data_IF_023408385241
#
_entry.id   IF_023408385241
#
_cell.length_a   1.000
_cell.length_b   1.000
_cell.length_c   1.000
_cell.angle_alpha   90.00
_cell.angle_beta   90.00
_cell.angle_gamma   90.00
#
_symmetry.space_group_name_H-M   'P 1'
#
loop_
_entity.id
_entity.type
_entity.pdbx_description
1 polymer ?
#
# COMPACT_ATOMS: atom_id res chain seq x y z
N UNK A 1 7.20 3.94 -6.44
CA UNK A 1 8.14 5.54 -7.59
C UNK A 1 9.42 4.84 -8.22
N UNK A 2 9.48 5.49 -9.17
CA UNK A 2 11.06 5.01 -10.13
C UNK A 2 12.18 5.96 -9.50
N UNK A 3 13.02 5.30 -9.11
CA UNK A 3 14.94 5.61 -9.26
C UNK A 3 15.32 6.28 -10.48
N UNK A 4 15.56 7.64 -10.40
CA UNK A 4 16.40 8.01 -11.58
C UNK A 4 18.17 8.26 -11.37
N UNK A 5 18.51 8.52 -10.46
CA UNK A 5 19.55 8.42 -9.86
C UNK A 5 20.56 8.44 -8.56
N UNK A 6 21.48 7.93 -8.36
CA UNK A 6 22.34 8.08 -7.28
C UNK A 6 23.17 8.87 -7.34
N UNK A 7 23.78 10.50 -6.67
CA UNK A 7 25.13 10.81 -6.23
C UNK A 7 25.43 11.07 -5.17
N UNK A 8 26.78 10.61 -5.07
CA UNK A 8 27.86 10.61 -4.09
C UNK A 8 27.64 12.43 -3.83
N UNK A 9 27.62 12.98 -2.15
CA UNK A 9 27.61 13.82 -2.14
C UNK A 9 29.15 14.58 -1.59
N UNK A 10 29.71 13.58 -1.56
CA UNK A 10 31.43 13.88 -1.01
C UNK A 10 31.40 14.43 0.86
N UNK A 11 30.39 14.49 1.11
CA UNK A 11 30.50 14.68 2.37
C UNK A 11 30.09 13.90 3.40
N UNK A 12 30.58 13.24 4.72
CA UNK A 12 30.54 12.66 5.79
C UNK A 12 29.42 12.65 6.30
N UNK A 13 28.55 11.41 6.69
CA UNK A 13 27.41 11.87 7.72
C UNK A 13 26.73 10.58 8.48
N UNK A 14 27.31 11.33 10.19
CA UNK A 14 27.41 10.66 10.96
C UNK A 14 25.96 9.86 11.63
N UNK A 15 25.64 8.78 11.34
CA UNK A 15 25.09 7.73 11.85
C UNK A 15 25.64 6.94 13.53
N UNK A 16 25.89 5.49 13.01
CA UNK A 16 26.40 4.52 14.07
C UNK A 16 28.12 4.77 13.99
N UNK A 17 28.20 5.22 12.52
CA UNK A 17 29.30 5.06 11.76
C UNK A 17 29.32 6.13 11.22
N UNK A 18 30.94 6.57 10.87
CA UNK A 18 31.14 7.53 9.46
C UNK A 18 30.68 6.95 8.30
N UNK A 19 29.61 7.78 7.48
CA UNK A 19 28.61 6.73 6.52
C UNK A 19 29.43 8.28 4.92
N UNK A 20 29.63 7.44 3.71
CA UNK A 20 29.73 8.60 2.86
C UNK A 20 28.08 8.84 2.61
N UNK A 21 27.99 10.33 2.15
CA UNK A 21 26.72 11.03 1.96
C UNK A 21 26.47 11.08 0.38
N UNK A 22 25.14 10.39 -0.05
CA UNK A 22 24.38 10.64 -1.22
C UNK A 22 23.06 11.11 -1.26
N UNK A 23 22.67 11.40 -2.18
CA UNK A 23 21.46 12.27 -2.73
C UNK A 23 20.69 10.77 -3.78
N UNK A 24 19.73 10.35 -3.30
CA UNK A 24 19.03 9.24 -4.28
C UNK A 24 17.57 10.10 -5.03
N UNK A 25 17.51 10.44 -6.30
CA UNK A 25 16.69 10.80 -6.82
C UNK A 25 15.35 10.00 -7.28
N UNK A 26 14.43 10.40 -7.10
CA UNK A 26 13.16 9.17 -7.30
C UNK A 26 11.73 10.14 -7.98
N UNK A 27 11.53 9.60 -8.42
CA UNK A 27 10.35 10.56 -9.40
C UNK A 27 8.61 9.51 -9.01
N UNK A 28 7.84 10.03 -8.65
CA UNK A 28 6.52 9.75 -8.50
C UNK A 28 5.44 10.65 -8.82
N UNK A 29 4.39 9.63 -9.38
CA UNK A 29 3.20 10.78 -10.34
C UNK A 29 2.97 12.00 -9.57
N UNK A 30 3.06 11.60 -8.08
CA UNK A 30 2.33 12.78 -6.72
C UNK A 30 2.73 12.57 -5.57
N UNK A 31 3.34 13.36 -4.74
CA UNK A 31 3.33 13.28 -3.11
C UNK A 31 1.95 14.12 -2.46
N UNK A 32 0.35 13.84 -2.82
CA UNK A 32 -0.60 14.25 -2.38
C UNK A 32 -0.57 13.38 -1.58
N UNK A 33 -0.84 12.65 0.11
CA UNK A 33 -0.89 11.92 0.72
C UNK A 33 -2.36 12.00 1.38
N UNK A 34 -2.93 10.69 2.14
CA UNK A 34 -3.86 11.21 3.09
C UNK A 34 -3.85 12.04 3.91
N UNK A 35 -2.87 12.24 4.78
CA UNK A 35 -2.01 13.42 5.29
C UNK A 35 -2.10 14.84 4.89
N UNK A 36 -2.45 14.90 3.42
CA UNK A 36 -2.11 16.25 2.84
C UNK A 36 -3.57 16.23 2.92
N UNK A 37 -4.86 15.64 2.76
CA UNK A 37 -6.31 15.91 2.98
C UNK A 37 -6.73 15.98 4.82
N UNK A 38 -6.11 15.21 5.18
CA UNK A 38 -6.50 15.07 6.61
C UNK A 38 -5.82 16.63 7.35
N UNK A 39 -4.82 16.93 6.84
CA UNK A 39 -4.11 18.87 6.76
C UNK A 39 -4.91 19.71 6.84
N UNK A 40 -6.02 19.45 5.64
CA UNK A 40 -6.86 20.47 4.84
C UNK A 40 -7.94 20.51 5.74
N UNK A 41 -8.47 19.53 5.85
CA UNK A 41 -9.33 19.32 6.79
C UNK A 41 -9.47 20.01 8.05
N UNK A 42 -8.47 19.58 8.74
CA UNK A 42 -8.60 19.70 10.23
C UNK A 42 -7.95 21.67 10.49
N UNK A 43 -7.20 22.01 9.41
CA UNK A 43 -6.91 23.36 9.08
C UNK A 43 -7.32 24.18 8.03
N UNK A 44 -8.37 23.57 7.29
CA UNK A 44 -8.97 24.55 6.29
C UNK A 44 -10.10 24.60 6.51
N UNK A 45 -11.00 25.04 5.25
CA UNK A 45 -12.42 24.43 5.42
C UNK A 45 -13.04 23.40 3.99
N UNK A 46 -14.15 23.45 4.33
CA UNK A 46 -14.95 22.09 3.38
C UNK A 46 -14.36 22.69 2.06
N UNK A 47 -14.11 23.78 1.94
CA UNK A 47 -14.20 24.42 0.17
C UNK A 47 -12.58 24.41 -0.39
N UNK A 48 -11.40 24.26 1.06
CA UNK A 48 -9.94 24.00 0.74
C UNK A 48 -9.89 21.84 0.29
N UNK A 49 -10.73 21.09 0.92
CA UNK A 49 -10.81 20.08 1.16
C UNK A 49 -11.36 19.68 -0.74
N UNK A 50 -12.53 20.33 -1.07
CA UNK A 50 -12.95 20.47 -2.25
C UNK A 50 -12.09 20.32 -3.25
N UNK A 51 -11.37 21.72 -3.21
CA UNK A 51 -10.37 22.35 -4.45
C UNK A 51 -8.96 21.26 -4.70
N UNK A 52 -8.38 20.75 -3.38
CA UNK A 52 -7.40 19.45 -3.58
C UNK A 52 -8.66 18.02 -4.07
N UNK A 53 -9.28 18.20 -3.79
CA UNK A 53 -9.95 17.02 -4.68
C UNK A 53 -10.46 16.87 -5.64
N UNK A 54 -11.04 18.13 -6.29
CA UNK A 54 -10.78 18.21 -7.31
C UNK A 54 -9.33 18.02 -8.58
N UNK A 55 -8.33 18.86 -7.53
CA UNK A 55 -6.88 18.87 -8.05
C UNK A 55 -6.50 17.75 -7.98
N UNK A 56 -6.98 16.44 -6.91
CA UNK A 56 -6.01 15.27 -7.05
C UNK A 56 -6.77 14.42 -8.47
N UNK A 57 -8.06 14.49 -8.55
CA UNK A 57 -8.71 13.96 -9.97
C UNK A 57 -8.74 14.22 -10.77
N UNK A 58 -8.57 15.80 -11.08
CA UNK A 58 -8.05 15.56 -12.55
C UNK A 58 -6.53 15.59 -12.98
N UNK A 59 -5.92 15.36 -11.75
CA UNK A 59 -4.43 14.68 -12.38
C UNK A 59 -4.36 12.96 -12.40
N UNK A 60 -5.07 12.47 -11.38
CA UNK A 60 -4.65 11.38 -11.07
C UNK A 60 -5.88 10.06 -11.44
N UNK A 61 -7.11 10.79 -11.95
CA UNK A 61 -8.75 9.99 -11.93
C UNK A 61 -9.30 10.75 -12.77
N UNK A 62 -9.02 10.90 -13.60
CA UNK A 62 -9.74 11.38 -14.98
C UNK A 62 -10.82 10.90 -15.21
N UNK A 63 -10.48 9.92 -15.81
CA UNK A 63 -11.61 8.70 -15.70
C UNK A 63 -12.74 8.49 -14.87
N UNK A 64 -13.02 8.83 -13.75
CA UNK A 64 -14.15 9.24 -12.80
C UNK A 64 -15.19 10.56 -13.58
N UNK A 65 -14.58 11.57 -14.08
CA UNK A 65 -14.87 13.11 -14.13
C UNK A 65 -16.55 13.18 -14.42
N UNK A 66 -17.09 12.01 -15.27
CA UNK A 66 -18.68 12.06 -15.39
C UNK A 66 -19.57 11.39 -14.39
N UNK A 67 -18.71 10.71 -13.36
CA UNK A 67 -19.32 10.24 -12.45
C UNK A 67 -20.49 10.96 -11.55
N UNK A 68 -22.03 10.58 -11.33
CA UNK A 68 -22.90 11.30 -10.79
C UNK A 68 -22.53 11.78 -9.06
N UNK A 69 -21.62 10.69 -8.55
CA UNK A 69 -20.95 11.06 -7.15
C UNK A 69 -19.38 11.12 -7.64
N UNK A 70 -18.67 12.04 -7.56
CA UNK A 70 -17.29 12.36 -8.37
C UNK A 70 -16.52 12.24 -6.83
N UNK A 71 -16.81 12.41 -5.36
CA UNK A 71 -16.06 12.53 -4.60
C UNK A 71 -16.21 10.61 -3.69
N UNK A 72 -17.51 10.08 -3.93
CA UNK A 72 -17.28 8.83 -3.86
C UNK A 72 -16.52 8.40 -4.74
N UNK A 73 -16.69 8.27 -5.95
CA UNK A 73 -16.18 7.50 -6.75
C UNK A 73 -14.51 7.77 -6.64
N UNK A 74 -14.08 8.67 -6.63
CA UNK A 74 -12.83 9.18 -5.93
C UNK A 74 -12.04 8.41 -4.81
N UNK A 75 -12.80 7.97 -3.70
CA UNK A 75 -12.40 7.11 -2.80
C UNK A 75 -12.63 5.70 -3.27
N UNK A 76 -13.97 5.41 -3.76
CA UNK A 76 -13.26 4.16 -4.23
C UNK A 76 -12.09 3.54 -4.78
N UNK A 77 -11.87 4.70 -6.03
CA UNK A 77 -10.88 4.66 -6.64
C UNK A 77 -9.51 4.61 -6.13
N UNK A 78 -9.46 5.57 -5.28
CA UNK A 78 -8.56 5.56 -3.95
C UNK A 78 -8.13 4.41 -3.30
N UNK A 79 -9.40 3.34 -3.06
CA UNK A 79 -8.95 2.47 -2.11
C UNK A 79 -8.55 0.94 -2.96
N UNK A 80 -9.36 1.06 -4.19
CA UNK A 80 -8.90 -0.18 -5.20
C UNK A 80 -7.45 0.04 -5.67
N UNK A 81 -6.95 1.49 -6.16
CA UNK A 81 -5.34 1.15 -6.38
C UNK A 81 -4.60 1.36 -5.16
N UNK A 82 -5.06 1.38 -3.62
CA UNK A 82 -4.11 1.23 -2.47
C UNK A 82 -4.49 -0.94 -2.51
N UNK A 83 -5.32 -0.97 -2.77
CA UNK A 83 -5.68 -2.52 -2.71
C UNK A 83 -4.92 -3.14 -3.74
N UNK A 84 -4.75 -2.79 -4.68
CA UNK A 84 -3.72 -3.23 -5.93
C UNK A 84 -2.16 -3.07 -5.53
N UNK A 85 -1.80 -1.96 -4.74
CA UNK A 85 -0.24 -1.31 -4.27
C UNK A 85 0.06 -2.73 -3.16
N UNK A 86 -1.15 -2.56 -2.08
CA UNK A 86 -0.88 -3.40 -1.31
C UNK A 86 -0.47 -5.12 -1.38
N UNK A 87 -1.60 -5.41 -2.32
CA UNK A 87 -1.37 -6.79 -2.89
C UNK A 87 0.20 -6.49 -3.55
N UNK A 88 0.74 -6.23 -4.81
CA UNK A 88 2.12 -6.19 -4.79
C UNK A 88 3.52 -6.60 -3.47
N UNK A 89 2.66 -5.27 -2.51
CA UNK A 89 3.74 -5.60 -1.62
C UNK A 89 4.17 -7.09 -0.69
N UNK A 90 2.83 -7.53 -0.57
CA UNK A 90 2.63 -8.81 -0.46
C UNK A 90 3.12 -9.95 -1.21
N UNK A 91 2.97 -9.53 -2.43
CA UNK A 91 3.21 -10.98 -3.44
C UNK A 91 4.57 -11.15 -3.49
N UNK A 92 6.12 -9.74 -3.14
CA UNK A 92 6.92 -9.67 -3.14
C UNK A 92 7.85 -9.37 -1.81
N UNK A 93 7.12 -9.78 -0.56
CA UNK A 93 7.52 -9.84 0.74
C UNK A 93 8.01 -8.56 1.09
N UNK A 94 7.68 -7.59 0.59
CA UNK A 94 7.81 -5.81 1.22
C UNK A 94 7.50 -5.81 2.18
N UNK A 95 7.87 -5.06 2.92
CA UNK A 95 7.19 -4.09 4.26
C UNK A 95 7.69 -2.80 3.88
N UNK A 96 7.13 -2.20 4.29
CA UNK A 96 6.88 -0.31 4.17
C UNK A 96 7.79 0.15 5.42
N UNK A 97 7.06 -0.73 6.77
CA UNK A 97 7.55 -0.25 8.34
C UNK A 97 7.24 1.25 8.51
N UNK A 98 6.90 1.95 7.71
CA UNK A 98 6.08 3.36 8.20
C UNK A 98 4.54 3.56 7.73
N UNK A 99 3.74 2.75 8.42
CA UNK A 99 1.91 3.00 6.98
C UNK A 99 1.55 4.23 7.54
N UNK A 100 1.99 5.74 8.13
CA UNK A 100 1.02 6.51 8.68
C UNK A 100 -0.06 7.13 7.40
N UNK A 101 -0.47 8.06 7.52
CA UNK A 101 -1.22 9.13 6.70
C UNK A 101 -0.29 9.87 5.45
N UNK A 102 0.79 10.39 6.22
CA UNK A 102 1.59 10.76 5.37
C UNK A 102 2.66 9.76 4.62
N UNK A 103 2.73 8.55 4.38
CA UNK A 103 3.07 7.85 3.66
C UNK A 103 2.32 7.14 2.72
N UNK A 104 1.04 7.41 2.54
CA UNK A 104 0.46 6.44 1.43
C UNK A 104 -0.09 7.98 0.83
N UNK A 105 0.36 7.65 -0.19
CA UNK A 105 -0.23 8.68 -1.71
C UNK A 105 -1.23 8.18 -2.33
N UNK A 106 -1.74 9.13 -2.73
CA UNK A 106 -2.95 9.19 -3.51
C UNK A 106 -3.19 8.60 -4.92
N UNK A 107 -1.96 8.74 -5.74
CA UNK A 107 -1.88 8.04 -6.72
C UNK A 107 -1.80 6.30 -6.59
N UNK A 108 -1.46 5.63 -5.61
CA UNK A 108 -1.52 4.49 -5.14
C UNK A 108 0.31 4.23 -5.44
N UNK A 109 0.98 4.89 -5.21
CA UNK A 109 2.60 4.37 -5.42
C UNK A 109 3.04 4.81 -3.98
N UNK A 110 4.21 3.52 -3.90
CA UNK A 110 4.97 3.54 -2.66
C UNK A 110 5.95 5.19 -2.67
N UNK A 111 6.11 5.21 -1.50
CA UNK A 111 7.06 6.88 -1.13
C UNK A 111 7.04 6.70 0.63
N UNK A 112 8.20 7.54 0.48
CA UNK A 112 8.96 7.04 1.88
C UNK A 112 9.51 6.29 2.23
N UNK A 113 10.70 6.01 1.56
CA UNK A 113 11.39 4.46 1.89
C UNK A 113 12.25 4.69 3.03
N UNK A 114 11.97 4.66 4.53
CA UNK A 114 12.60 4.55 5.89
C UNK A 114 13.06 3.21 6.17
N UNK A 115 12.02 2.67 7.01
CA UNK A 115 13.22 1.46 7.48
C UNK A 115 12.46 -0.08 6.66
N UNK A 116 11.96 0.85 5.47
CA UNK A 116 11.73 -0.53 4.45
C UNK A 116 12.26 -1.71 3.86
N UNK A 117 12.15 -2.70 4.43
CA UNK A 117 13.36 -4.05 3.19
C UNK A 117 11.97 -5.07 2.84
N UNK A 118 12.79 -6.25 1.73
CA UNK A 118 12.47 -6.98 1.80
C UNK A 118 12.46 -8.38 2.82
N UNK A 119 11.33 -8.80 3.00
CA UNK A 119 11.67 -10.26 3.94
C UNK A 119 12.46 -11.14 3.44
N UNK A 120 13.43 -11.97 4.30
CA UNK A 120 14.17 -13.02 3.57
C UNK A 120 13.39 -14.34 3.99
N UNK A 121 13.34 -14.89 5.43
CA UNK A 121 12.81 -16.10 5.88
C UNK A 121 11.16 -15.50 5.92
N UNK A 122 10.16 -16.38 5.62
CA UNK A 122 8.77 -16.09 5.45
C UNK A 122 8.33 -16.14 7.04
N UNK A 123 8.19 -14.94 7.51
CA UNK A 123 7.75 -14.86 8.54
C UNK A 123 6.40 -13.85 8.49
N UNK A 124 5.31 -14.27 8.75
CA UNK A 124 4.09 -12.81 9.05
C UNK A 124 4.17 -11.75 9.57
N UNK A 125 4.80 -12.15 10.89
CA UNK A 125 5.02 -10.82 12.10
C UNK A 125 6.45 -10.20 11.91
N UNK A 126 7.01 -10.30 10.70
CA UNK A 126 8.20 -9.34 10.17
C UNK A 126 7.82 -8.26 10.35
N UNK A 127 9.14 -7.18 11.44
CA UNK A 127 8.88 -5.88 11.77
C UNK A 127 10.24 -5.34 11.22
N UNK A 128 10.39 -4.37 10.58
CA UNK A 128 11.70 -3.44 10.48
C UNK A 128 12.09 -2.58 11.11
N UNK A 129 10.69 -1.55 11.41
CA UNK A 129 11.06 -0.82 12.14
C UNK A 129 11.16 -1.07 13.05
N UNK A 130 12.20 -0.25 14.09
CA UNK A 130 12.98 -0.29 15.55
C UNK A 130 12.06 0.23 16.26
N UNK A 131 11.36 1.04 15.82
CA UNK A 131 10.23 1.81 16.58
C UNK A 131 8.65 1.79 16.93
N UNK A 132 8.60 0.36 15.72
CA UNK A 132 7.36 -0.51 15.88
C UNK A 132 7.63 -1.64 17.06
N UNK A 133 6.93 -1.07 18.18
CA UNK A 133 7.46 -2.54 19.33
C UNK A 133 6.29 -3.43 19.51
N UNK A 134 5.43 -2.74 18.84
CA UNK A 134 4.25 -3.50 18.94
C UNK A 134 3.12 -4.06 17.48
N UNK A 135 4.51 -3.77 16.19
CA UNK A 135 4.43 -4.84 15.26
C UNK A 135 2.84 -4.39 14.59
N UNK A 136 2.96 -2.98 14.88
CA UNK A 136 1.57 -2.14 14.12
C UNK A 136 1.60 -2.80 12.49
N UNK A 137 3.32 -2.03 11.88
CA UNK A 137 3.28 -1.90 10.22
C UNK A 137 3.97 -3.58 10.28
N UNK A 138 3.43 -4.73 11.19
CA UNK A 138 4.27 -6.19 10.43
C UNK A 138 3.90 -6.29 8.96
N UNK A 139 4.43 -7.49 8.59
CA UNK A 139 3.89 -7.83 7.48
C UNK A 139 1.90 -7.95 6.88
N UNK A 140 1.89 -8.96 8.15
CA UNK A 140 0.72 -9.27 8.56
C UNK A 140 -0.66 -8.35 8.26
N UNK A 141 0.05 -7.14 9.34
CA UNK A 141 -0.99 -5.89 9.52
C UNK A 141 -1.02 -5.05 8.10
N UNK A 142 -0.22 -4.95 7.08
CA UNK A 142 -0.21 -3.60 6.03
C UNK A 142 -1.59 -3.80 5.08
N UNK A 143 -2.34 -4.66 5.07
CA UNK A 143 -3.81 -4.69 4.92
C UNK A 143 -4.27 -3.90 5.44
N UNK A 144 -4.98 -4.28 6.76
CA UNK A 144 -5.55 -3.88 7.67
C UNK A 144 -5.18 -2.03 8.02
N UNK A 145 -4.03 -1.73 7.87
CA UNK A 145 -3.18 -0.16 8.02
C UNK A 145 -3.61 0.36 7.19
N UNK A 146 -3.62 -0.18 5.70
CA UNK A 146 -4.24 0.35 4.68
C UNK A 146 -5.57 0.79 5.10
N UNK A 147 -6.40 0.34 4.97
CA UNK A 147 -7.81 0.35 5.13
C UNK A 147 -8.60 1.68 6.58
N UNK A 148 -7.04 1.35 7.70
CA UNK A 148 -7.10 2.13 8.81
C UNK A 148 -6.60 3.93 7.74
N UNK A 149 -5.65 3.98 7.00
CA UNK A 149 -5.41 5.22 6.42
C UNK A 149 -6.29 6.18 5.49
N UNK A 150 -7.50 4.58 4.57
CA UNK A 150 -8.53 4.85 3.90
C UNK A 150 -9.43 5.27 4.71
N UNK A 151 -9.77 5.01 5.59
CA UNK A 151 -11.01 5.24 6.57
C UNK A 151 -10.63 6.47 6.97
N UNK A 152 -9.49 7.16 6.99
CA UNK A 152 -9.06 8.51 7.71
C UNK A 152 -9.10 9.66 6.55
N UNK A 153 -8.94 8.84 5.11
CA UNK A 153 -9.16 9.86 4.06
C UNK A 153 -10.72 10.27 3.63
N UNK A 154 -11.35 8.68 4.02
CA UNK A 154 -12.86 8.86 3.93
C UNK A 154 -13.67 9.92 4.83
N UNK A 155 -13.24 9.86 5.80
CA UNK A 155 -13.90 11.01 7.03
C UNK A 155 -13.50 12.43 6.11
N UNK A 156 -12.18 13.06 5.60
CA UNK A 156 -11.99 14.06 5.18
C UNK A 156 -13.06 14.89 3.92
N UNK A 157 -13.43 13.61 3.45
CA UNK A 157 -14.41 13.85 2.42
C UNK A 157 -16.28 13.55 2.30
N UNK A 158 -16.36 12.92 3.52
CA UNK A 158 -17.76 12.85 4.30
C UNK A 158 -18.50 13.87 3.43
N UNK A 159 -17.89 15.61 4.00
CA UNK A 159 -19.22 16.41 3.41
C UNK A 159 -19.22 16.83 1.67
N UNK A 160 -18.41 16.22 1.15
CA UNK A 160 -18.45 16.22 -0.18
C UNK A 160 -18.99 15.43 -1.67
N UNK A 161 -19.02 14.26 -0.13
CA UNK A 161 -19.72 12.53 -0.52
C UNK A 161 -21.28 13.09 -0.54
N UNK A 162 -21.88 12.83 0.24
CA UNK A 162 -23.46 13.48 1.02
C UNK A 162 -23.57 14.50 1.74
N UNK A 163 -25.05 15.48 1.54
CA UNK A 163 -25.48 16.76 2.64
C UNK A 163 -25.81 15.86 3.87
N UNK A 164 -26.42 14.81 3.97
CA UNK A 164 -26.87 14.29 5.05
C UNK A 164 -25.57 13.21 5.48
N UNK A 165 -24.70 13.64 6.94
CA UNK A 165 -23.60 12.64 7.11
C UNK A 165 -23.69 11.76 7.47
N UNK A 166 -25.25 10.90 7.82
CA UNK A 166 -25.09 9.93 8.49
C UNK A 166 -25.26 8.67 6.84
N UNK A 167 -25.48 9.36 5.99
CA UNK A 167 -25.69 8.80 4.39
C UNK A 167 -24.34 8.57 3.95
N UNK A 168 -23.37 9.69 3.96
CA UNK A 168 -22.03 9.91 3.61
C UNK A 168 -21.14 9.11 4.71
N UNK A 169 -21.45 8.76 5.60
CA UNK A 169 -20.62 7.58 6.67
C UNK A 169 -20.72 6.34 5.92
N UNK A 170 -22.61 6.00 5.94
CA UNK A 170 -23.06 4.74 4.89
C UNK A 170 -21.73 4.22 3.81
N UNK A 171 -21.92 5.34 2.77
CA UNK A 171 -21.57 5.30 1.65
C UNK A 171 -19.92 5.44 1.44
N UNK A 172 -19.50 5.99 2.32
CA UNK A 172 -17.95 5.61 2.85
C UNK A 172 -17.63 4.61 3.12
N UNK A 173 -18.07 4.22 4.33
CA UNK A 173 -17.55 3.07 4.72
C UNK A 173 -17.68 1.71 3.74
N UNK A 174 -18.63 1.50 3.28
CA UNK A 174 -19.10 0.71 2.63
C UNK A 174 -17.63 0.43 0.85
N UNK A 175 -17.42 1.94 0.64
CA UNK A 175 -16.83 2.45 -0.60
C UNK A 175 -14.83 1.83 0.41
N UNK A 176 -14.89 1.75 1.49
CA UNK A 176 -13.82 1.87 2.29
C UNK A 176 -13.89 0.05 2.24
N UNK A 177 -14.85 -0.64 2.40
CA UNK A 177 -14.69 -2.18 2.54
C UNK A 177 -14.75 -2.78 1.38
N UNK A 178 -15.21 -2.00 0.08
CA UNK A 178 -14.61 -2.32 -1.04
C UNK A 178 -12.89 -2.69 -1.35
N UNK A 179 -12.17 -2.52 -0.22
CA UNK A 179 -10.59 -2.59 -0.12
C UNK A 179 -10.20 -4.57 -0.16
N UNK A 180 -11.05 -5.17 0.61
CA UNK A 180 -11.02 -6.41 1.00
C UNK A 180 -10.88 -7.58 -0.37
N UNK A 181 -11.95 -7.27 -0.78
CA UNK A 181 -12.57 -8.12 -2.31
C UNK A 181 -11.43 -7.65 -3.14
N UNK A 182 -11.68 -6.29 -3.49
CA UNK A 182 -10.13 -6.19 -4.56
C UNK A 182 -8.15 -6.47 -4.24
N UNK A 183 -8.35 -6.51 -3.13
CA UNK A 183 -6.71 -7.37 -2.53
C UNK A 183 -6.91 -8.24 -2.48
N UNK A 184 -7.65 -9.25 -2.07
CA UNK A 184 -7.61 -10.66 -1.88
C UNK A 184 -8.17 -10.98 -3.59
N UNK A 185 -8.62 -10.56 -4.81
CA UNK A 185 -8.25 -10.16 -6.07
C UNK A 185 -7.50 -9.94 -6.58
N UNK A 186 -6.53 -9.33 -6.12
CA UNK A 186 -4.99 -8.93 -6.83
C UNK A 186 -3.94 -10.05 -6.53
N UNK A 187 -4.33 -10.17 -4.69
CA UNK A 187 -3.14 -10.99 -4.35
C UNK A 187 -3.42 -12.99 -4.65
N UNK A 188 -4.71 -13.21 -4.85
CA UNK A 188 -4.79 -14.28 -5.51
C UNK A 188 -4.33 -14.31 -6.55
N UNK A 189 -4.80 -13.98 -7.54
CA UNK A 189 -4.29 -13.40 -9.11
C UNK A 189 -2.59 -13.27 -9.16
N UNK A 190 -2.11 -12.81 -8.00
CA UNK A 190 -0.33 -12.13 -8.12
C UNK A 190 0.05 -13.77 -8.08
N UNK A 191 -0.81 -14.47 -6.37
CA UNK A 191 -0.20 -15.84 -5.94
C UNK A 191 -0.08 -17.06 -7.37
N UNK A 192 -1.37 -16.88 -7.61
CA UNK A 192 -1.33 -18.39 -8.79
C UNK A 192 -0.48 -17.78 -10.02
N UNK A 193 -0.51 -16.75 -10.52
CA UNK A 193 1.17 -16.34 -11.17
C UNK A 193 2.26 -16.97 -10.73
N UNK A 194 2.49 -16.76 -9.47
CA UNK A 194 4.28 -16.66 -9.16
C UNK A 194 3.82 -18.32 -9.19
N UNK A 195 2.88 -19.25 -9.12
CA UNK A 195 2.84 -20.74 -8.47
C UNK A 195 2.48 -21.15 -10.66
N UNK A 196 2.50 -20.84 -11.11
CA UNK A 196 2.30 -21.40 -12.93
C UNK A 196 0.78 -21.42 -12.92
N UNK A 197 -0.42 -21.06 -11.62
CA UNK A 197 -1.58 -21.65 -11.71
C UNK A 197 -2.07 -20.88 -13.24
N UNK A 198 -2.67 -21.31 -13.78
CA UNK A 198 -3.38 -21.01 -15.12
C UNK A 198 -4.63 -21.26 -15.08
N UNK A 199 -5.38 -21.72 -14.09
CA UNK A 199 -7.28 -21.87 -14.20
C UNK A 199 -7.21 -21.33 -13.18
N UNK A 200 -8.22 -20.89 -12.75
CA UNK A 200 -9.25 -20.56 -11.21
C UNK A 200 -9.51 -21.60 -11.28
N UNK A 201 -9.90 -21.73 -9.70
CA UNK A 201 -10.41 -23.18 -9.00
C UNK A 201 -10.07 -22.87 -7.65
N UNK A 202 -11.25 -22.92 -6.64
CA UNK A 202 -12.10 -22.91 -5.10
C UNK A 202 -10.52 -22.84 -4.41
N UNK A 203 -9.96 -24.14 -4.61
CA UNK A 203 -9.23 -24.60 -3.80
C UNK A 203 -7.85 -23.84 -3.53
N UNK A 204 -7.65 -23.18 -4.57
CA UNK A 204 -6.39 -22.24 -4.92
C UNK A 204 -5.91 -20.96 -3.64
N UNK A 205 -6.85 -20.55 -3.28
CA UNK A 205 -6.30 -19.87 -1.93
C UNK A 205 -6.20 -20.97 -0.75
N UNK A 206 -6.96 -21.98 -0.23
CA UNK A 206 -6.61 -22.59 0.66
C UNK A 206 -4.85 -23.48 0.66
N UNK A 207 -4.10 -23.70 -0.95
CA UNK A 207 -2.91 -24.12 -1.42
C UNK A 207 -2.23 -23.12 -1.05
N UNK A 208 -2.53 -22.14 -1.46
CA UNK A 208 -1.40 -21.30 -1.02
C UNK A 208 -1.41 -20.28 0.41
N UNK A 209 -2.33 -20.47 1.28
CA UNK A 209 -2.35 -20.52 2.20
C UNK A 209 -1.44 -21.87 2.95
N UNK A 210 -1.68 -22.90 2.19
CA UNK A 210 -0.74 -24.17 3.12
C UNK A 210 0.59 -24.06 2.67
N UNK A 211 0.95 -23.53 1.51
CA UNK A 211 2.69 -23.27 1.16
C UNK A 211 3.32 -22.40 2.01
N UNK A 212 2.51 -20.98 2.07
CA UNK A 212 2.90 -20.39 3.20
C UNK A 212 3.00 -20.45 4.44
N UNK A 213 1.56 -21.24 5.04
CA UNK A 213 1.87 -22.23 6.35
C UNK A 213 3.36 -23.11 6.51
N UNK A 214 3.64 -23.95 5.02
CA UNK A 214 4.94 -24.71 5.39
C UNK A 214 6.47 -23.68 5.23
N UNK A 215 6.04 -22.76 4.61
CA UNK A 215 7.72 -22.17 4.57
C UNK A 215 7.63 -21.16 5.87
N UNK A 216 6.60 -20.90 6.49
CA UNK A 216 6.86 -20.56 7.68
C UNK A 216 7.22 -21.27 9.09
N UNK A 217 7.08 -22.47 9.44
CA UNK A 217 7.25 -23.38 9.89
C UNK A 217 8.60 -23.98 9.45
N UNK A 218 8.86 -23.76 8.50
CA UNK A 218 10.77 -23.85 8.28
C UNK A 218 11.61 -22.90 7.87
N UNK A 219 11.14 -21.83 8.11
CA UNK A 219 11.45 -20.76 8.07
C UNK A 219 12.13 -20.58 6.41
N UNK A 220 11.51 -20.52 5.59
CA UNK A 220 11.80 -20.78 4.06
C UNK A 220 12.09 -19.24 3.50
N UNK A 221 13.15 -19.22 2.91
CA UNK A 221 13.43 -17.77 2.25
C UNK A 221 11.90 -17.47 1.35
N UNK A 222 11.04 -16.37 1.45
CA UNK A 222 10.53 -15.80 0.91
C UNK A 222 10.87 -15.57 -0.92
N UNK A 223 11.42 -15.23 -1.34
CA UNK A 223 11.94 -14.82 -2.39
C UNK A 223 12.35 -16.35 -3.26
N UNK A 224 13.61 -16.55 -2.40
CA UNK A 224 14.36 -17.90 -3.09
C UNK A 224 13.27 -19.06 -3.23
N UNK A 225 12.01 -19.12 -2.52
CA UNK A 225 11.11 -20.66 -2.95
C UNK A 225 10.51 -20.74 -4.23
N UNK A 226 10.13 -19.25 -4.63
CA UNK A 226 8.90 -18.69 -5.74
C UNK A 226 10.62 -19.48 -7.18
N UNK A 227 11.58 -18.67 -6.55
CA UNK A 227 12.49 -18.59 -7.89
C UNK A 227 12.95 -20.41 -7.69
N UNK A 228 12.91 -20.90 -6.95
CA UNK A 228 13.31 -22.20 -6.76
C UNK A 228 12.12 -22.72 -7.76
N UNK A 229 10.96 -22.91 -7.72
CA UNK A 229 9.31 -23.62 -8.12
C UNK A 229 9.81 -23.20 -9.53
N UNK A 230 10.10 -21.97 -9.90
CA UNK A 230 10.12 -21.46 -11.23
C UNK A 230 11.20 -22.42 -12.18
N UNK A 231 12.44 -22.42 -11.49
CA UNK A 231 13.32 -23.12 -12.16
C UNK A 231 13.64 -24.50 -12.03
N UNK A 232 12.24 -25.24 -11.16
CA UNK A 232 12.40 -26.76 -10.92
C UNK A 232 13.40 -27.27 -9.96
N UNK A 233 14.30 -26.33 -9.31
CA UNK A 233 15.27 -26.75 -8.24
C UNK A 233 14.36 -26.74 -7.17
N UNK A 234 14.14 -27.97 -7.03
CA UNK A 234 13.58 -28.92 -5.99
C UNK A 234 15.24 -28.63 -4.29
N UNK A 235 14.86 -28.02 -3.42
CA UNK A 235 16.26 -27.98 -2.32
C UNK A 235 17.25 -28.75 -2.64
N UNK A 236 18.22 -28.16 -2.80
CA UNK A 236 19.88 -28.02 -1.85
C UNK A 236 19.50 -27.65 -0.37
#
# INVERSE_FOLDING_TARGET
TRSLAVVTTGDSILREDILKGAILTRAADSHIRVGTFAYASNFGTVENVRQLADYAIDRHYREIAQHKNLYLSFLKEATKRQAALIAKWQLVGFIHGVMNTDNMAISGETIDYGPCAFMDAYNPDTVFSSIDIYGRYAYKNQPEIAVWNLSRFAETLLPLIHKNKDEAIILAKTAVAEFYESYDSYWLSGMRSKLGIFNEEAEDEELVGKLLGIMHDNGEDYTNTFINLTFGKAGE
#
